data_IF_067404762234
#
_entry.id   IF_067404762234
#
_cell.length_a   1.000
_cell.length_b   1.000
_cell.length_c   1.000
_cell.angle_alpha   90.00
_cell.angle_beta   90.00
_cell.angle_gamma   90.00
#
_symmetry.space_group_name_H-M   'P 1'
#
loop_
_entity.id
_entity.type
_entity.pdbx_description
1 polymer ?
#
# COMPACT_ATOMS: atom_id res chain seq x y z
N UNK A 1 46.45 -7.11 70.32
CA UNK A 1 45.50 -5.84 69.86
C UNK A 1 46.11 -5.52 68.52
N UNK A 2 47.15 -5.11 68.36
CA UNK A 2 47.69 -5.09 66.65
C UNK A 2 47.61 -5.64 65.49
N UNK A 3 46.98 -6.99 65.65
CA UNK A 3 46.49 -8.17 64.49
C UNK A 3 45.35 -7.41 63.78
N UNK A 4 44.37 -7.75 64.65
CA UNK A 4 42.99 -7.35 64.61
C UNK A 4 42.82 -5.59 63.38
N UNK A 5 43.02 -5.10 64.29
CA UNK A 5 43.27 -3.68 63.04
C UNK A 5 43.91 -3.65 61.88
N UNK A 6 45.10 -4.71 61.59
CA UNK A 6 45.15 -4.47 60.07
C UNK A 6 44.65 -5.58 59.41
N UNK A 7 44.37 -6.61 59.99
CA UNK A 7 42.97 -7.67 59.26
C UNK A 7 41.89 -6.47 58.91
N UNK A 8 41.28 -5.27 59.85
CA UNK A 8 40.04 -4.73 59.77
C UNK A 8 40.46 -3.75 58.62
N UNK A 9 41.60 -3.04 58.37
CA UNK A 9 42.52 -1.85 56.97
C UNK A 9 42.81 -2.83 56.04
N UNK A 10 43.07 -3.92 56.01
CA UNK A 10 42.83 -5.26 55.01
C UNK A 10 41.25 -5.16 53.57
N UNK A 11 40.58 -5.49 55.31
CA UNK A 11 39.18 -5.27 54.21
C UNK A 11 38.39 -4.07 54.37
N UNK A 12 38.69 -2.88 54.43
CA UNK A 12 38.18 -1.68 54.63
C UNK A 12 39.00 -1.65 53.31
N UNK A 13 40.70 -1.91 52.48
CA UNK A 13 41.01 -1.60 51.49
C UNK A 13 40.30 -1.89 50.65
N UNK A 14 39.87 -3.28 50.56
CA UNK A 14 39.55 -4.11 49.40
C UNK A 14 37.94 -4.28 49.18
N UNK A 15 37.56 -3.31 50.29
CA UNK A 15 35.85 -2.92 50.54
C UNK A 15 36.02 -1.76 48.92
N UNK A 16 36.81 -0.63 49.43
CA UNK A 16 37.18 0.50 48.40
C UNK A 16 37.24 0.37 46.94
N UNK A 17 38.34 -1.11 46.65
CA UNK A 17 38.64 -1.34 45.75
C UNK A 17 37.51 -1.75 45.02
N UNK A 18 36.30 -2.55 45.45
CA UNK A 18 35.52 -3.52 44.49
C UNK A 18 34.50 -2.26 44.49
N UNK A 19 34.62 -1.16 44.99
CA UNK A 19 33.08 -0.14 44.65
C UNK A 19 33.90 0.55 43.46
N UNK A 20 34.76 0.62 43.00
CA UNK A 20 36.16 1.62 42.67
C UNK A 20 36.33 1.14 40.51
N UNK A 21 35.85 -0.28 40.60
CA UNK A 21 35.61 -0.78 39.09
C UNK A 21 34.47 -1.57 38.46
N UNK A 22 33.05 -0.73 39.16
CA UNK A 22 31.89 -0.64 38.38
C UNK A 22 32.13 0.91 37.53
N UNK A 23 32.83 0.78 36.53
CA UNK A 23 32.92 0.97 35.40
C UNK A 23 31.53 2.15 35.11
N UNK A 24 31.17 3.13 35.36
CA UNK A 24 30.16 4.07 35.18
C UNK A 24 30.43 4.37 33.12
N UNK A 25 30.11 3.44 32.61
CA UNK A 25 29.77 3.94 31.76
C UNK A 25 29.00 4.45 31.55
N UNK A 26 29.58 6.26 31.42
CA UNK A 26 28.68 6.78 31.23
C UNK A 26 28.01 6.72 29.61
N UNK A 27 26.82 6.42 29.69
CA UNK A 27 26.27 6.10 28.68
C UNK A 27 25.70 7.53 28.41
N UNK A 28 26.65 8.16 27.28
CA UNK A 28 26.29 9.58 26.30
C UNK A 28 24.55 9.35 26.49
N UNK A 29 23.95 10.30 27.03
CA UNK A 29 22.66 10.30 26.30
C UNK A 29 22.79 11.23 24.96
N UNK A 30 22.88 10.38 23.96
CA UNK A 30 22.58 11.24 22.87
C UNK A 30 21.61 12.36 22.90
N UNK A 31 22.32 13.82 22.62
CA UNK A 31 21.28 15.15 22.38
C UNK A 31 20.25 14.83 21.95
N UNK A 32 18.94 14.84 22.31
CA UNK A 32 17.33 14.94 22.01
C UNK A 32 17.18 16.18 20.97
N UNK A 33 17.09 16.32 19.87
CA UNK A 33 16.76 17.32 18.85
C UNK A 33 15.14 17.38 18.70
N UNK A 34 14.93 18.36 17.96
CA UNK A 34 13.03 18.82 17.62
C UNK A 34 13.17 17.30 16.53
N UNK A 35 12.03 17.30 16.68
CA UNK A 35 11.51 16.09 15.99
C UNK A 35 11.41 15.97 14.28
N UNK A 36 11.73 15.33 13.47
CA UNK A 36 11.66 15.08 11.92
C UNK A 36 9.85 15.14 12.04
N UNK A 37 9.50 16.25 11.18
CA UNK A 37 8.39 16.08 11.05
C UNK A 37 8.15 15.16 9.75
N UNK A 38 6.76 14.03 9.75
CA UNK A 38 7.13 13.58 8.55
C UNK A 38 5.03 13.66 8.28
N UNK A 39 5.15 14.28 7.13
CA UNK A 39 3.61 15.21 6.51
C UNK A 39 3.40 13.75 5.56
N UNK A 40 1.90 13.20 6.39
CA UNK A 40 1.22 12.14 5.16
C UNK A 40 0.07 12.18 4.73
N UNK A 41 0.00 12.59 3.74
CA UNK A 41 -1.65 12.47 3.04
C UNK A 41 -1.99 11.39 2.47
N UNK A 42 -3.55 10.94 3.36
CA UNK A 42 -3.66 9.74 2.67
C UNK A 42 -5.31 9.54 2.70
N UNK A 43 -5.77 8.87 1.78
CA UNK A 43 -6.83 8.84 1.32
C UNK A 43 -7.73 7.94 2.70
N UNK A 44 -8.39 7.89 3.26
CA UNK A 44 -9.11 7.60 4.52
C UNK A 44 -9.98 6.86 3.89
N UNK A 45 -10.86 7.10 3.08
CA UNK A 45 -12.36 6.98 2.85
C UNK A 45 -11.57 5.04 1.75
N UNK A 46 -10.74 4.69 1.40
CA UNK A 46 -10.22 3.67 1.12
C UNK A 46 -9.47 2.98 2.11
N UNK A 47 -9.22 1.21 2.17
CA UNK A 47 -8.84 0.43 2.73
C UNK A 47 -6.66 0.41 2.44
N UNK A 48 -6.68 1.46 0.90
CA UNK A 48 -4.92 1.38 1.11
C UNK A 48 -4.68 2.35 2.30
N UNK A 49 -5.62 4.00 2.19
CA UNK A 49 -5.54 4.83 3.00
C UNK A 49 -5.11 4.27 4.59
N UNK A 50 -6.15 3.82 4.90
CA UNK A 50 -6.52 3.38 6.15
C UNK A 50 -5.17 2.41 6.21
N UNK A 51 -4.68 1.84 5.71
CA UNK A 51 -3.75 0.97 6.01
C UNK A 51 -2.63 1.57 5.86
N UNK A 52 -2.52 2.14 4.93
CA UNK A 52 -0.68 2.88 4.64
C UNK A 52 -1.07 3.72 6.24
N UNK A 53 -2.16 4.60 6.67
CA UNK A 53 -1.94 5.17 8.00
C UNK A 53 -1.72 5.06 9.04
N UNK A 54 -2.05 3.35 9.42
CA UNK A 54 -1.77 2.50 10.43
C UNK A 54 0.01 1.74 10.57
N UNK A 55 0.33 1.58 8.64
CA UNK A 55 1.64 1.23 8.97
C UNK A 55 2.40 2.17 8.91
N UNK A 56 2.13 3.41 8.64
CA UNK A 56 3.27 4.96 9.14
C UNK A 56 3.39 4.86 10.75
N UNK A 57 1.77 4.85 11.59
CA UNK A 57 1.93 5.04 13.00
C UNK A 57 2.73 3.55 13.31
N UNK A 58 2.93 2.12 12.90
CA UNK A 58 3.69 1.46 13.58
C UNK A 58 5.11 1.86 13.46
N UNK A 59 5.35 2.54 12.32
CA UNK A 59 6.85 2.47 11.99
C UNK A 59 7.43 3.50 12.93
N UNK A 60 6.62 4.61 13.06
CA UNK A 60 6.92 5.82 13.46
C UNK A 60 7.00 5.51 15.08
N UNK A 61 6.49 4.71 15.34
CA UNK A 61 6.19 3.98 16.79
C UNK A 61 7.62 3.04 16.92
N UNK A 62 7.92 1.66 16.20
CA UNK A 62 8.74 1.33 16.39
C UNK A 62 10.04 2.22 16.40
N UNK A 63 10.04 3.16 15.34
CA UNK A 63 11.60 4.10 15.26
C UNK A 63 11.83 4.99 16.52
N UNK A 64 10.86 5.63 17.54
CA UNK A 64 10.76 5.95 18.02
C UNK A 64 11.24 5.04 19.69
N UNK A 65 10.75 4.17 19.76
CA UNK A 65 10.50 3.05 20.44
C UNK A 65 12.14 2.83 20.85
N UNK A 66 13.03 2.60 19.09
CA UNK A 66 14.05 2.17 19.01
C UNK A 66 15.18 3.50 19.24
N UNK A 67 14.84 4.64 19.89
CA UNK A 67 15.87 6.16 20.44
C UNK A 67 15.31 6.81 19.15
N UNK A 68 15.05 6.94 18.23
CA UNK A 68 14.63 7.60 17.27
C UNK A 68 15.95 7.61 15.89
N UNK A 69 15.76 8.36 14.99
CA UNK A 69 16.36 9.02 14.28
C UNK A 69 17.84 9.53 14.32
N UNK A 70 19.27 9.11 14.11
CA UNK A 70 20.50 9.69 14.56
C UNK A 70 20.77 10.89 13.04
N UNK A 71 20.75 11.68 13.49
CA UNK A 71 21.17 13.36 12.37
C UNK A 71 21.79 13.70 13.07
N UNK A 72 23.28 13.32 12.36
CA UNK A 72 24.37 14.32 12.37
C UNK A 72 25.23 14.02 14.03
N UNK A 73 24.92 13.22 14.88
CA UNK A 73 24.68 12.51 16.03
C UNK A 73 23.92 13.38 16.92
N UNK A 74 22.87 13.86 16.85
CA UNK A 74 21.76 14.11 17.27
C UNK A 74 20.53 13.50 16.91
N UNK A 75 19.68 12.17 18.05
CA UNK A 75 18.85 11.76 18.43
C UNK A 75 17.47 12.33 18.25
N UNK A 76 16.33 12.39 17.48
CA UNK A 76 15.64 13.28 16.58
C UNK A 76 14.26 12.15 16.70
N UNK A 77 13.31 12.28 17.24
CA UNK A 77 11.80 11.53 16.90
C UNK A 77 11.53 11.51 15.67
N UNK A 78 10.56 10.50 15.42
CA UNK A 78 9.78 11.09 14.52
C UNK A 78 7.91 11.45 14.67
N UNK A 79 7.90 12.49 14.03
CA UNK A 79 6.05 12.71 14.41
C UNK A 79 5.48 12.95 13.38
N UNK A 80 4.59 12.08 12.96
CA UNK A 80 3.53 12.04 12.05
C UNK A 80 2.23 13.35 12.02
N UNK A 81 2.43 14.09 11.14
CA UNK A 81 0.94 14.89 10.81
C UNK A 81 0.66 14.23 9.62
N UNK A 82 -0.68 13.74 9.94
CA UNK A 82 -1.61 12.68 9.12
C UNK A 82 -2.62 13.97 8.42
N UNK A 83 -3.21 14.31 6.85
CA UNK A 83 -3.93 14.81 6.47
C UNK A 83 -5.10 13.79 5.35
N UNK A 84 -6.35 13.70 5.67
CA UNK A 84 -6.93 12.89 4.99
C UNK A 84 -6.75 13.67 3.67
N UNK A 85 -6.29 13.52 2.39
CA UNK A 85 -6.13 13.59 1.08
C UNK A 85 -7.38 13.72 0.62
N UNK A 86 -8.11 12.77 0.69
CA UNK A 86 -9.56 12.56 -0.21
C UNK A 86 -9.65 12.06 -1.30
N UNK A 87 -8.21 11.94 -2.22
CA UNK A 87 -8.19 11.39 -3.44
C UNK A 87 -8.82 10.26 -3.64
N UNK A 88 -9.49 9.56 -3.13
CA UNK A 88 -9.93 8.44 -3.29
C UNK A 88 -11.76 8.47 -3.55
N UNK A 89 -11.79 9.49 -2.61
CA UNK A 89 -13.66 10.33 -3.08
C UNK A 89 -14.06 10.55 -4.22
N UNK A 90 -15.59 10.23 -4.61
CA UNK A 90 -15.52 10.50 -5.85
C UNK A 90 -16.00 11.92 -5.61
N UNK A 91 -16.11 12.59 -6.62
CA UNK A 91 -16.32 14.15 -7.52
C UNK A 91 -14.80 15.24 -6.65
N UNK A 92 -13.62 14.65 -6.10
CA UNK A 92 -12.86 15.55 -5.79
C UNK A 92 -12.02 15.97 -6.38
N UNK A 93 -11.62 16.62 -6.41
CA UNK A 93 -10.90 17.56 -7.41
C UNK A 93 -9.22 17.35 -7.33
N UNK A 94 -8.41 16.80 -8.20
CA UNK A 94 -7.13 17.07 -7.71
C UNK A 94 -6.42 18.41 -7.45
N UNK A 95 -7.42 19.78 -7.73
CA UNK A 95 -6.48 20.96 -6.83
C UNK A 95 -6.85 21.03 -5.32
N UNK A 96 -7.97 20.32 -4.95
CA UNK A 96 -8.19 19.60 -3.53
C UNK A 96 -7.23 19.09 -2.75
N UNK A 97 -6.81 18.08 -3.31
CA UNK A 97 -5.94 16.93 -3.06
C UNK A 97 -4.36 17.66 -2.72
N UNK A 98 -4.01 18.41 -4.09
CA UNK A 98 -2.92 19.88 -3.48
C UNK A 98 -3.05 20.58 -2.74
N UNK A 99 -4.00 20.80 -2.50
CA UNK A 99 -4.20 22.06 -0.82
C UNK A 99 -3.69 21.14 0.02
N UNK A 100 -4.56 19.96 0.58
CA UNK A 100 -3.83 18.91 1.46
C UNK A 100 -2.10 18.58 1.57
N UNK A 101 -1.91 18.40 0.66
CA UNK A 101 0.19 18.23 0.37
C UNK A 101 0.47 19.69 1.09
N UNK A 102 0.22 20.62 0.30
CA UNK A 102 0.83 22.11 0.55
C UNK A 102 0.55 22.68 2.23
N UNK A 103 -0.45 22.13 2.47
CA UNK A 103 -0.78 22.33 3.90
C UNK A 103 0.21 21.38 5.02
N UNK A 104 0.34 20.56 4.32
CA UNK A 104 1.44 19.67 5.42
C UNK A 104 2.75 20.57 5.34
N UNK A 105 3.40 20.82 4.04
CA UNK A 105 4.45 21.24 4.16
C UNK A 105 4.55 23.03 4.71
N UNK A 106 3.69 23.60 4.44
CA UNK A 106 3.56 25.04 4.90
C UNK A 106 3.17 25.41 6.28
N UNK A 107 2.18 24.78 6.80
CA UNK A 107 1.54 24.84 7.62
C UNK A 107 1.89 24.11 8.87
N UNK A 108 2.00 22.61 8.53
CA UNK A 108 2.42 21.86 9.37
C UNK A 108 3.95 21.30 9.44
N UNK A 109 5.05 22.46 8.52
CA UNK A 109 6.22 22.01 8.28
C UNK A 109 7.00 20.62 8.26
N UNK A 110 5.94 19.71 7.28
CA UNK A 110 6.77 18.68 7.04
C UNK A 110 8.15 18.28 6.25
N UNK A 111 9.19 18.61 7.13
CA UNK A 111 10.20 18.12 6.74
C UNK A 111 10.65 16.73 5.19
N UNK A 112 9.80 16.01 5.62
CA UNK A 112 9.10 15.18 4.29
C UNK A 112 8.25 14.76 4.44
N UNK A 113 7.62 14.11 3.12
CA UNK A 113 6.23 13.43 2.53
C UNK A 113 6.19 11.87 2.52
N UNK A 114 5.87 11.53 3.34
CA UNK A 114 5.30 10.45 3.26
C UNK A 114 3.99 9.22 2.96
N UNK A 115 3.87 8.10 2.07
CA UNK A 115 2.45 8.00 1.53
C UNK A 115 2.10 8.16 0.27
N UNK A 116 0.95 8.93 0.43
CA UNK A 116 0.60 9.32 -0.52
C UNK A 116 0.71 10.62 -1.24
N UNK A 117 -0.03 11.43 -2.23
CA UNK A 117 -1.72 10.90 -2.90
C UNK A 117 -1.49 9.35 -3.49
N UNK A 118 -2.63 8.81 -3.41
CA UNK A 118 -2.43 7.64 -4.18
C UNK A 118 -2.81 7.44 -4.58
N UNK A 119 -4.04 8.47 -5.67
CA UNK A 119 -4.39 8.63 -7.18
C UNK A 119 -3.07 9.18 -8.16
N UNK A 120 -2.73 8.26 -9.17
CA UNK A 120 -1.72 8.62 -9.79
C UNK A 120 -1.81 9.78 -10.24
N UNK A 121 -2.78 10.04 -11.31
CA UNK A 121 -3.17 11.63 -11.00
C UNK A 121 -2.82 12.74 -10.08
N UNK A 122 -3.17 12.51 -8.65
CA UNK A 122 -2.77 13.72 -7.95
C UNK A 122 -0.81 13.51 -7.04
N UNK A 123 -1.01 11.92 -7.30
CA UNK A 123 0.41 11.86 -7.00
C UNK A 123 1.87 12.54 -8.12
N UNK A 124 1.07 12.20 -9.42
CA UNK A 124 1.91 12.90 -10.63
C UNK A 124 1.97 13.96 -10.32
N UNK A 125 0.94 15.28 -10.36
CA UNK A 125 0.79 16.86 -9.87
C UNK A 125 1.39 17.22 -8.83
N UNK A 126 1.12 16.23 -7.58
CA UNK A 126 2.19 16.85 -6.20
C UNK A 126 3.69 16.83 -6.55
N UNK A 127 4.00 16.18 -7.66
CA UNK A 127 5.45 16.58 -7.51
C UNK A 127 5.91 17.59 -8.42
N UNK A 128 5.14 18.87 -9.05
CA UNK A 128 5.30 19.82 -8.73
C UNK A 128 5.20 20.77 -7.58
N UNK A 129 4.45 20.41 -6.84
CA UNK A 129 4.98 20.76 -5.50
C UNK A 129 6.22 20.49 -4.79
N UNK A 130 6.35 19.29 -4.77
CA UNK A 130 7.34 19.08 -3.92
C UNK A 130 8.92 19.60 -4.51
N UNK A 131 8.69 19.70 -5.77
CA UNK A 131 9.75 20.57 -6.68
C UNK A 131 10.22 21.91 -6.44
N UNK A 132 8.73 22.45 -6.13
CA UNK A 132 8.74 24.20 -5.84
C UNK A 132 9.09 23.86 -4.58
N UNK A 133 9.61 23.70 -3.44
CA UNK A 133 9.09 23.63 -1.89
C UNK A 133 10.30 22.88 -1.79
N UNK A 134 11.12 22.01 -2.75
CA UNK A 134 12.45 21.70 -2.25
C UNK A 134 12.23 20.78 -1.11
N UNK A 135 10.85 19.60 -1.06
CA UNK A 135 10.33 18.77 -0.36
C UNK A 135 10.60 17.32 -0.46
N UNK A 136 11.15 16.71 0.29
CA UNK A 136 11.48 15.05 -0.44
C UNK A 136 9.92 14.96 0.26
N UNK A 137 9.37 13.66 -1.17
CA UNK A 137 8.41 12.87 -1.52
C UNK A 137 8.79 11.76 -1.28
N UNK A 138 8.20 10.48 -0.47
CA UNK A 138 8.54 9.13 -1.01
C UNK A 138 6.89 8.19 -0.74
N UNK A 139 6.70 8.13 -2.30
CA UNK A 139 5.28 7.73 -2.31
C UNK A 139 5.04 6.10 -2.02
N UNK A 140 4.83 5.97 -0.98
CA UNK A 140 4.59 4.33 -0.70
C UNK A 140 3.15 3.82 -0.42
N UNK A 141 2.16 5.06 -0.77
CA UNK A 141 0.91 4.28 -0.99
C UNK A 141 -0.10 4.88 -2.18
N UNK A 142 0.12 3.56 -3.49
CA UNK A 142 -0.71 4.00 -4.85
C UNK A 142 0.51 5.07 -6.12
N UNK A 143 0.13 5.39 -6.74
CA UNK A 143 0.77 5.73 -7.44
C UNK A 143 1.52 4.71 -8.61
N UNK A 144 0.75 3.87 -8.75
CA UNK A 144 1.36 2.38 -9.62
C UNK A 144 1.72 3.04 -11.19
N UNK A 145 1.03 4.43 -11.82
CA UNK A 145 1.47 4.65 -13.16
C UNK A 145 2.82 4.50 -13.76
N UNK A 146 2.89 3.96 -14.54
CA UNK A 146 4.30 4.17 -15.40
C UNK A 146 4.83 5.86 -16.09
N UNK A 147 3.55 6.33 -15.88
CA UNK A 147 3.60 8.52 -16.32
C UNK A 147 4.52 9.02 -15.22
N UNK A 148 4.19 8.33 -13.96
CA UNK A 148 5.34 8.78 -12.96
C UNK A 148 6.37 8.99 -13.46
N UNK A 149 7.19 6.80 -13.68
CA UNK A 149 8.12 7.60 -13.99
C UNK A 149 9.21 8.03 -16.05
N UNK A 150 8.10 8.29 -16.45
CA UNK A 150 7.72 8.94 -17.34
C UNK A 150 8.11 10.73 -17.26
N UNK A 151 7.03 10.89 -16.10
CA UNK A 151 7.80 12.11 -16.19
C UNK A 151 9.22 12.35 -15.06
N UNK A 152 9.41 12.00 -14.27
CA UNK A 152 10.76 11.71 -13.55
C UNK A 152 11.66 12.03 -14.61
N UNK A 153 11.85 10.63 -15.41
CA UNK A 153 12.62 10.72 -16.66
C UNK A 153 12.84 11.74 -17.78
N UNK A 154 11.80 12.34 -18.12
CA UNK A 154 11.82 13.26 -18.58
C UNK A 154 12.43 14.68 -18.11
N UNK A 155 12.56 14.87 -16.69
CA UNK A 155 12.95 16.31 -16.29
C UNK A 155 13.70 15.55 -14.52
N UNK A 156 14.75 14.92 -14.53
CA UNK A 156 14.88 14.05 -13.23
C UNK A 156 15.48 14.97 -12.43
N UNK A 157 16.04 16.49 -12.68
CA UNK A 157 16.86 17.35 -12.24
C UNK A 157 15.93 18.48 -11.11
N UNK A 158 14.82 18.65 -12.13
CA UNK A 158 13.38 18.80 -11.33
C UNK A 158 12.81 17.76 -10.21
N UNK A 159 12.58 17.05 -10.90
CA UNK A 159 11.73 15.73 -9.89
C UNK A 159 12.66 15.27 -8.58
N UNK A 160 14.36 15.15 -8.61
CA UNK A 160 14.94 14.91 -7.73
C UNK A 160 14.46 14.76 -5.92
N UNK A 161 13.36 15.26 -5.60
CA UNK A 161 12.71 15.41 -4.55
C UNK A 161 12.17 14.35 -4.43
N UNK A 162 11.36 13.62 -5.37
CA UNK A 162 10.31 12.79 -5.39
C UNK A 162 10.94 11.18 -6.13
N UNK A 163 10.34 10.47 -4.64
CA UNK A 163 11.11 8.84 -4.61
C UNK A 163 9.57 7.79 -4.79
N UNK A 164 9.81 7.19 -5.54
CA UNK A 164 8.86 5.97 -5.69
C UNK A 164 8.78 4.79 -4.97
N UNK A 165 8.43 4.60 -3.29
CA UNK A 165 8.55 2.64 -3.25
C UNK A 165 7.42 1.94 -3.76
N UNK A 166 6.31 2.69 -3.79
CA UNK A 166 5.38 1.52 -4.30
C UNK A 166 5.62 1.03 -5.72
N UNK A 167 5.47 -0.03 -5.92
CA UNK A 167 5.57 -0.65 -6.98
C UNK A 167 4.68 -0.18 -8.52
N UNK A 168 5.14 -0.62 -9.53
CA UNK A 168 5.09 -0.34 -11.17
C UNK A 168 3.85 -1.44 -11.78
N UNK A 169 2.79 -0.52 -12.06
CA UNK A 169 1.66 -1.53 -13.14
C UNK A 169 2.05 -2.79 -13.80
N UNK A 170 3.39 -2.05 -14.29
CA UNK A 170 3.95 -3.05 -15.90
C UNK A 170 4.22 -4.26 -14.90
N UNK A 171 4.69 -4.53 -13.93
CA UNK A 171 5.45 -5.71 -12.66
C UNK A 171 3.64 -6.54 -12.64
N UNK A 172 2.71 -5.66 -12.01
CA UNK A 172 1.46 -6.85 -11.89
C UNK A 172 0.92 -7.49 -13.02
N UNK A 173 0.85 -6.33 -14.60
CA UNK A 173 0.17 -6.74 -15.40
C UNK A 173 1.33 -8.21 -16.66
N UNK A 174 2.62 -7.88 -16.29
CA UNK A 174 3.18 -9.21 -16.51
C UNK A 174 2.36 -10.56 -15.88
N UNK A 175 2.26 -10.56 -14.14
CA UNK A 175 1.46 -11.83 -14.14
C UNK A 175 -0.19 -11.84 -14.43
N UNK A 176 -0.46 -10.85 -14.65
CA UNK A 176 -1.55 -10.89 -15.01
C UNK A 176 -1.95 -11.92 -16.17
N UNK A 177 -1.04 -11.16 -17.35
CA UNK A 177 -0.83 -11.90 -18.93
C UNK A 177 -0.33 -13.22 -19.11
N UNK A 178 0.25 -13.47 -18.01
CA UNK A 178 1.35 -15.18 -17.48
C UNK A 178 0.09 -15.65 -17.18
N UNK A 179 -0.70 -15.52 -16.05
CA UNK A 179 -1.97 -16.01 -15.42
C UNK A 179 -3.19 -16.49 -16.84
N UNK A 180 -3.81 -15.35 -17.35
CA UNK A 180 -4.54 -15.41 -18.65
C UNK A 180 -3.84 -16.60 -19.84
N UNK A 181 -2.38 -16.72 -20.07
CA UNK A 181 -1.98 -17.29 -20.39
C UNK A 181 -2.36 -19.06 -20.34
N UNK A 182 -1.99 -19.14 -18.83
CA UNK A 182 -2.09 -20.36 -18.22
C UNK A 182 -3.66 -20.89 -18.57
N UNK A 183 -4.59 -19.85 -18.05
CA UNK A 183 -6.40 -20.07 -18.48
C UNK A 183 -6.53 -20.47 -19.62
N UNK A 184 -5.67 -20.17 -20.65
CA UNK A 184 -5.83 -20.13 -22.12
C UNK A 184 -5.73 -21.58 -22.29
N UNK A 185 -4.49 -21.81 -22.09
CA UNK A 185 -3.89 -23.24 -22.47
C UNK A 185 -4.55 -24.48 -22.04
N UNK A 186 -5.23 -24.09 -20.69
CA UNK A 186 -5.89 -25.51 -19.79
C UNK A 186 -6.76 -25.54 -20.43
N UNK A 187 -7.64 -23.95 -20.44
CA UNK A 187 -9.36 -23.98 -20.60
C UNK A 187 -9.86 -23.63 -22.35
N UNK A 188 -9.07 -23.40 -23.31
CA UNK A 188 -8.80 -22.95 -24.57
C UNK A 188 -9.56 -21.86 -24.50
N UNK A 189 -9.55 -20.32 -23.18
CA UNK A 189 -10.33 -19.54 -23.33
C UNK A 189 -9.54 -18.95 -24.25
N UNK A 190 -10.53 -17.60 -24.87
CA UNK A 190 -9.87 -17.16 -25.95
C UNK A 190 -10.15 -15.06 -25.96
N UNK A 191 -12.12 -15.41 -25.33
CA UNK A 191 -12.14 -13.68 -25.53
C UNK A 191 -12.61 -13.29 -23.95
N UNK A 192 -12.28 -11.90 -24.40
CA UNK A 192 -11.69 -11.46 -23.16
C UNK A 192 -12.88 -10.22 -22.93
N UNK A 193 -13.69 -9.75 -21.85
CA UNK A 193 -14.45 -8.46 -21.50
C UNK A 193 -13.58 -7.48 -20.71
N UNK A 194 -13.08 -6.66 -20.74
CA UNK A 194 -12.21 -5.39 -20.47
C UNK A 194 -13.04 -4.77 -18.89
N UNK A 195 -13.31 -5.01 -17.66
CA UNK A 195 -13.65 -3.92 -17.45
C UNK A 195 -12.79 -2.99 -16.23
N UNK A 196 -13.02 -1.58 -16.01
CA UNK A 196 -12.03 -1.04 -15.48
C UNK A 196 -12.64 0.34 -14.37
N UNK A 197 -11.98 0.69 -13.68
CA UNK A 197 -11.93 1.98 -12.86
C UNK A 197 -11.54 3.05 -13.76
N UNK A 198 -12.37 4.11 -13.90
CA UNK A 198 -12.16 4.94 -14.83
C UNK A 198 -11.19 6.07 -14.27
N UNK A 199 -9.78 5.53 -13.97
CA UNK A 199 -8.60 6.43 -13.40
C UNK A 199 -7.33 6.30 -14.63
N UNK A 200 -6.65 7.79 -14.01
CA UNK A 200 -5.26 7.63 -14.69
C UNK A 200 -4.51 6.04 -15.03
N UNK A 201 -4.66 5.64 -14.12
CA UNK A 201 -3.82 4.53 -13.52
C UNK A 201 -4.83 2.90 -14.51
N UNK A 202 -5.38 2.36 -14.39
CA UNK A 202 -6.48 1.77 -14.92
C UNK A 202 -6.66 1.96 -16.43
N UNK A 203 -6.68 3.30 -16.77
CA UNK A 203 -6.40 3.13 -18.35
C UNK A 203 -5.10 2.89 -19.05
N UNK A 204 -3.79 3.43 -18.03
CA UNK A 204 -2.59 3.01 -18.62
C UNK A 204 -2.82 1.76 -18.42
N UNK A 205 -3.25 0.98 -17.66
CA UNK A 205 -3.21 -0.59 -17.44
C UNK A 205 -4.26 -1.32 -18.70
N UNK A 206 -5.10 -0.77 -18.79
CA UNK A 206 -6.42 -1.57 -19.94
C UNK A 206 -5.57 -1.46 -20.87
N UNK A 207 -4.98 -0.34 -21.12
CA UNK A 207 -4.39 -0.27 -22.89
C UNK A 207 -3.13 -1.26 -23.15
N UNK A 208 -2.44 -1.57 -22.03
CA UNK A 208 -1.32 -2.56 -21.90
C UNK A 208 -1.44 -3.68 -21.65
N UNK A 209 -2.33 -4.08 -21.29
CA UNK A 209 -3.46 -5.26 -20.85
C UNK A 209 -3.75 -5.30 -22.46
N UNK A 210 -4.34 -4.82 -22.98
CA UNK A 210 -5.51 -5.35 -24.44
C UNK A 210 -4.06 -5.51 -25.53
N UNK A 211 -3.19 -4.56 -25.61
CA UNK A 211 -2.00 -4.80 -26.75
C UNK A 211 -1.03 -5.89 -26.26
N UNK A 212 -1.00 -6.45 -24.82
CA UNK A 212 -0.12 -7.34 -24.58
C UNK A 212 -1.13 -9.35 -24.90
N UNK A 213 -2.25 -9.06 -24.28
CA UNK A 213 -3.67 -10.04 -24.36
C UNK A 213 -4.14 -10.35 -26.08
N UNK A 214 -3.83 -9.30 -26.90
CA UNK A 214 -4.14 -9.50 -28.78
C UNK A 214 -2.30 -10.41 -28.96
N UNK A 215 -1.89 -10.08 -28.69
CA UNK A 215 -0.48 -10.55 -28.96
C UNK A 215 -0.19 -11.97 -28.66
N UNK A 216 -0.95 -12.15 -27.44
CA UNK A 216 -0.95 -13.63 -27.36
C UNK A 216 -2.46 -14.49 -27.99
N UNK A 217 -2.81 -14.01 -28.55
CA UNK A 217 -4.06 -14.21 -29.73
C UNK A 217 -5.54 -14.18 -28.60
N UNK A 218 -5.55 -13.29 -27.92
CA UNK A 218 -7.14 -13.09 -27.01
C UNK A 218 -7.32 -12.14 -27.84
N UNK A 219 -9.30 -12.35 -28.45
CA UNK A 219 -9.75 -11.39 -28.87
C UNK A 219 -10.57 -11.12 -27.54
N UNK A 220 -10.42 -9.43 -27.95
CA UNK A 220 -10.94 -8.38 -26.69
C UNK A 220 -12.63 -8.00 -27.40
N UNK A 221 -13.23 -8.40 -26.78
CA UNK A 221 -14.72 -8.57 -26.86
C UNK A 221 -15.67 -7.49 -26.40
N UNK A 222 -15.07 -6.46 -25.49
CA UNK A 222 -15.37 -5.15 -25.22
C UNK A 222 -14.32 -4.69 -24.27
N UNK A 223 -14.68 -3.46 -23.83
CA UNK A 223 -14.22 -2.49 -22.88
C UNK A 223 -15.09 -1.63 -21.73
N UNK A 224 -15.24 -2.33 -20.94
CA UNK A 224 -16.06 -0.68 -20.12
C UNK A 224 -15.10 0.06 -19.17
N UNK A 225 -15.94 1.40 -19.20
CA UNK A 225 -14.72 2.38 -18.20
C UNK A 225 -15.70 2.83 -17.25
N UNK A 226 -15.41 2.58 -15.97
CA UNK A 226 -16.88 3.25 -15.49
C UNK A 226 -16.20 4.15 -14.23
N UNK A 227 -16.94 5.32 -13.67
CA UNK A 227 -16.38 6.30 -13.09
C UNK A 227 -16.26 5.31 -11.51
N UNK A 228 -15.64 6.06 -10.70
CA UNK A 228 -15.55 5.53 -9.32
C UNK A 228 -16.10 6.08 -8.46
N UNK A 229 -17.06 5.66 -7.93
CA UNK A 229 -18.87 5.52 -7.25
C UNK A 229 -20.25 4.99 -8.37
N UNK A 230 -19.46 4.11 -9.03
CA UNK A 230 -20.42 3.67 -10.11
C UNK A 230 -21.36 2.47 -9.23
N UNK A 231 -22.51 2.54 -9.08
CA UNK A 231 -23.22 1.50 -7.96
C UNK A 231 -24.03 0.35 -9.29
N UNK A 232 -24.66 0.87 -10.84
CA UNK A 232 -24.87 -0.12 -11.35
C UNK A 232 -24.31 -0.55 -12.50
N UNK A 233 -23.93 -1.73 -12.76
CA UNK A 233 -22.69 -2.14 -13.67
C UNK A 233 -24.18 -3.21 -14.58
N UNK A 234 -24.62 -2.99 -14.31
CA UNK A 234 -25.98 -3.97 -14.94
C UNK A 234 -25.54 -3.86 -16.69
N UNK A 235 -25.34 -2.46 -17.29
CA UNK A 235 -25.54 -2.55 -18.99
C UNK A 235 -23.76 -2.71 -19.36
N UNK A 236 -22.77 -2.82 -18.35
CA UNK A 236 -21.71 -3.23 -18.93
C UNK A 236 -21.59 -5.00 -18.79
N UNK A 237 -22.15 -6.09 -17.78
CA UNK A 237 -22.39 -6.59 -17.46
C UNK A 237 -23.05 -7.65 -18.42
N UNK A 238 -24.42 -6.70 -18.86
CA UNK A 238 -25.00 -7.48 -20.36
C UNK A 238 -24.47 -7.44 -21.77
N UNK A 239 -23.49 -6.45 -21.97
CA UNK A 239 -22.45 -6.48 -23.06
C UNK A 239 -21.55 -7.74 -23.02
N UNK A 240 -20.74 -8.10 -21.74
CA UNK A 240 -19.67 -8.66 -21.25
C UNK A 240 -20.56 -10.02 -21.56
N UNK A 241 -21.59 -10.87 -21.16
CA UNK A 241 -22.18 -11.71 -21.38
C UNK A 241 -22.66 -11.98 -22.82
N UNK A 242 -23.66 -10.68 -23.24
CA UNK A 242 -23.63 -10.96 -25.12
C UNK A 242 -22.81 -11.16 -25.96
N UNK A 243 -21.12 -11.08 -25.39
CA UNK A 243 -20.40 -10.75 -25.91
C UNK A 243 -19.48 -12.34 -26.33
N UNK A 244 -20.22 -12.83 -25.39
CA UNK A 244 -19.70 -14.19 -25.22
C UNK A 244 -18.49 -14.49 -24.55
N UNK A 245 -17.88 -13.16 -23.38
CA UNK A 245 -16.40 -13.34 -22.92
C UNK A 245 -16.46 -14.39 -22.07
N UNK A 246 -15.22 -15.02 -21.87
CA UNK A 246 -15.03 -16.63 -21.44
C UNK A 246 -14.45 -16.01 -20.04
N UNK A 247 -13.71 -14.69 -20.00
CA UNK A 247 -12.94 -13.82 -19.18
C UNK A 247 -13.58 -12.28 -19.09
N UNK A 248 -13.65 -11.97 -17.83
CA UNK A 248 -13.94 -11.22 -17.35
C UNK A 248 -12.72 -10.20 -16.60
N UNK A 249 -11.50 -9.58 -16.86
CA UNK A 249 -10.93 -8.90 -17.08
C UNK A 249 -10.57 -8.26 -16.39
N UNK A 250 -10.95 -7.77 -14.96
CA UNK A 250 -10.65 -6.16 -13.99
C UNK A 250 -9.44 -5.94 -13.81
N UNK A 251 -9.45 -4.26 -13.41
CA UNK A 251 -8.33 -3.62 -13.39
C UNK A 251 -8.90 -2.19 -12.52
N UNK A 252 -9.55 -2.73 -11.05
CA UNK A 252 -10.43 -2.03 -10.56
C UNK A 252 -9.65 -1.90 -8.76
N UNK A 253 -9.65 -0.63 -8.44
CA UNK A 253 -9.53 -0.42 -7.29
C UNK A 253 -10.12 0.25 -5.95
N UNK A 254 -11.62 0.63 -6.82
CA UNK A 254 -12.56 1.15 -6.10
C UNK A 254 -13.76 0.04 -5.19
N UNK A 255 -13.86 0.50 -3.90
CA UNK A 255 -14.60 -0.41 -3.39
C UNK A 255 -15.80 -0.81 -4.05
N UNK A 256 -16.61 0.07 -4.80
CA UNK A 256 -17.75 -0.20 -5.60
C UNK A 256 -17.30 -1.72 -6.19
N UNK A 257 -16.32 -1.72 -6.45
CA UNK A 257 -16.32 -3.49 -7.55
C UNK A 257 -16.68 -4.90 -6.54
N UNK A 258 -16.77 -4.62 -5.52
CA UNK A 258 -17.92 -5.38 -4.93
C UNK A 258 -19.42 -5.51 -5.11
N UNK A 259 -19.60 -4.46 -5.47
CA UNK A 259 -20.84 -4.38 -6.18
C UNK A 259 -21.15 -4.37 -7.23
N UNK A 260 -20.08 -4.71 -8.28
CA UNK A 260 -19.76 -5.00 -9.96
C UNK A 260 -20.11 -6.93 -9.46
N UNK A 261 -19.34 -7.28 -8.87
CA UNK A 261 -19.05 -8.85 -8.42
C UNK A 261 -20.23 -9.72 -7.77
N UNK A 262 -21.11 -8.36 -6.85
CA UNK A 262 -22.64 -9.07 -6.93
C UNK A 262 -23.40 -9.32 -8.04
N UNK A 263 -23.48 -7.89 -8.91
CA UNK A 263 -24.53 -8.41 -10.60
C UNK A 263 -23.80 -9.55 -10.61
N UNK A 264 -22.81 -8.90 -10.87
CA UNK A 264 -21.97 -10.15 -11.89
C UNK A 264 -22.53 -11.69 -11.77
N UNK A 265 -22.49 -12.06 -10.29
CA UNK A 265 -23.15 -13.79 -9.89
C UNK A 265 -24.76 -13.06 -9.78
N UNK A 266 -25.26 -12.30 -9.23
CA UNK A 266 -26.54 -11.85 -9.53
C UNK A 266 -27.20 -12.22 -11.00
N UNK A 267 -26.50 -11.55 -12.40
CA UNK A 267 -27.14 -12.11 -13.61
C UNK A 267 -26.13 -12.96 -14.24
N UNK A 268 -25.85 -13.82 -13.67
CA UNK A 268 -24.91 -15.29 -14.38
C UNK A 268 -24.48 -14.52 -14.95
N UNK A 269 -23.81 -14.12 -15.27
CA UNK A 269 -22.38 -13.87 -16.40
C UNK A 269 -21.47 -14.41 -16.58
N UNK A 270 -21.41 -15.63 -17.42
CA UNK A 270 -20.34 -16.67 -17.81
C UNK A 270 -19.00 -16.21 -17.69
N UNK A 271 -18.45 -15.44 -17.63
CA UNK A 271 -16.71 -14.95 -17.64
C UNK A 271 -16.33 -15.35 -16.45
N UNK A 272 -15.43 -15.86 -16.16
CA UNK A 272 -14.59 -15.75 -14.93
C UNK A 272 -13.71 -14.49 -14.66
N UNK A 273 -14.18 -13.56 -13.31
CA UNK A 273 -13.81 -12.48 -13.22
C UNK A 273 -12.11 -12.91 -12.83
N UNK A 274 -11.57 -12.10 -13.02
CA UNK A 274 -9.91 -12.18 -13.08
C UNK A 274 -9.85 -10.65 -13.14
N UNK A 275 -7.83 -10.31 -12.13
CA UNK A 275 -7.53 -9.41 -12.23
C UNK A 275 -7.12 -8.67 -11.26
N UNK A 276 -6.55 -7.25 -11.21
CA UNK A 276 -6.51 -6.39 -10.39
C UNK A 276 -7.69 -6.09 -9.75
N UNK A 277 -8.52 -6.28 -8.14
CA UNK A 277 -9.48 -6.11 -7.64
C UNK A 277 -9.73 -5.66 -6.51
N UNK A 278 -8.61 -4.59 -6.41
CA UNK A 278 -8.47 -3.86 -4.50
C UNK A 278 -9.58 -3.90 -3.93
N UNK A 279 -10.57 -4.03 -4.31
CA UNK A 279 -12.07 -4.58 -2.90
C UNK A 279 -11.84 -6.07 -2.70
N UNK A 280 -11.20 -6.82 -3.12
CA UNK A 280 -10.27 -8.15 -2.48
C UNK A 280 -9.86 -8.08 -1.38
N UNK A 281 -9.01 -7.27 -1.63
CA UNK A 281 -7.85 -6.87 -0.47
C UNK A 281 -8.36 -6.38 0.85
N UNK A 282 -9.72 -6.05 0.94
CA UNK A 282 -10.12 -6.01 1.80
C UNK A 282 -10.92 -6.44 2.70
N UNK A 283 -10.79 -6.95 4.21
CA UNK A 283 -11.37 -8.13 5.11
C UNK A 283 -13.16 -7.94 5.14
N UNK A 284 -13.49 -7.04 4.50
CA UNK A 284 -15.18 -7.14 4.36
C UNK A 284 -15.46 -7.56 3.39
N UNK A 285 -14.62 -7.79 2.10
CA UNK A 285 -15.22 -8.40 0.81
C UNK A 285 -16.22 -9.28 0.68
N UNK A 286 -16.12 -10.69 1.51
CA UNK A 286 -17.36 -11.08 1.61
C UNK A 286 -18.54 -10.82 2.51
N UNK A 287 -18.25 -10.07 3.37
CA UNK A 287 -19.45 -9.34 3.73
C UNK A 287 -20.23 -8.79 2.65
N UNK A 288 -19.46 -7.61 1.84
CA UNK A 288 -19.65 -6.55 0.97
C UNK A 288 -20.41 -6.99 -0.30
N UNK A 289 -19.86 -8.47 -0.70
CA UNK A 289 -20.65 -9.18 -1.70
C UNK A 289 -21.35 -10.38 -1.16
N UNK A 290 -21.61 -10.36 0.19
CA UNK A 290 -22.70 -11.35 0.42
C UNK A 290 -22.15 -13.16 -0.15
N UNK A 291 -21.03 -13.20 -0.28
CA UNK A 291 -20.60 -14.03 -0.41
C UNK A 291 -20.06 -14.63 -2.08
N UNK A 292 -20.70 -13.87 -3.11
CA UNK A 292 -20.81 -13.95 -4.26
C UNK A 292 -19.42 -13.37 -5.07
N UNK A 293 -18.58 -12.75 -4.36
CA UNK A 293 -17.41 -12.90 -4.85
C UNK A 293 -16.44 -14.49 -4.94
N UNK A 294 -17.34 -15.57 -4.70
CA UNK A 294 -16.35 -16.81 -4.97
C UNK A 294 -16.12 -17.07 -6.33
N UNK A 295 -15.04 -17.65 -6.54
CA UNK A 295 -14.59 -17.86 -7.95
C UNK A 295 -14.06 -16.66 -8.78
N UNK A 296 -13.77 -15.71 -8.34
CA UNK A 296 -12.68 -14.78 -8.76
C UNK A 296 -11.72 -15.07 -8.29
N UNK A 297 -10.54 -14.95 -9.38
CA UNK A 297 -9.03 -14.82 -9.54
C UNK A 297 -8.87 -13.14 -9.02
N UNK A 298 -7.89 -13.07 -8.06
CA UNK A 298 -7.27 -11.81 -7.98
C UNK A 298 -5.49 -11.84 -7.59
N UNK A 299 -5.19 -10.83 -8.84
CA UNK A 299 -4.14 -10.26 -9.39
C UNK A 299 -3.52 -9.84 -8.17
N UNK A 300 -2.79 -9.75 -6.86
CA UNK A 300 -2.25 -9.46 -5.58
C UNK A 300 -0.85 -8.42 -6.38
N UNK A 301 -1.10 -6.73 -5.81
CA UNK A 301 -0.10 -6.27 -6.40
C UNK A 301 0.67 -6.29 -5.05
N UNK A 302 0.42 -6.50 -3.89
CA UNK A 302 1.13 -6.86 -2.54
C UNK A 302 0.65 -8.36 -2.40
N UNK A 303 1.66 -8.23 -1.03
CA UNK A 303 1.52 -10.49 -0.41
C UNK A 303 -0.07 -10.35 0.32
N UNK A 304 -0.70 -8.83 0.41
CA UNK A 304 -1.72 -8.72 1.42
C UNK A 304 -1.46 -9.05 2.86
N UNK A 305 -3.08 -9.16 2.99
CA UNK A 305 -2.96 -9.73 4.51
C UNK A 305 -2.41 -11.07 5.09
N UNK A 306 -1.65 -11.86 3.97
CA UNK A 306 -0.85 -13.27 4.14
C UNK A 306 1.00 -12.95 4.72
N UNK A 307 1.26 -13.25 6.46
CA UNK A 307 2.57 -13.44 6.29
C UNK A 307 3.28 -14.45 5.50
N UNK A 308 3.66 -13.60 5.00
CA UNK A 308 4.78 -14.44 4.36
C UNK A 308 6.11 -15.15 5.03
N UNK A 309 6.95 -16.24 4.85
CA UNK A 309 8.10 -16.58 5.71
C UNK A 309 9.54 -16.18 5.26
N UNK A 310 9.04 -15.05 3.84
CA UNK A 310 10.26 -14.37 3.65
C UNK A 310 10.84 -13.28 4.54
N UNK A 311 9.69 -12.92 5.31
CA UNK A 311 10.75 -11.30 6.39
C UNK A 311 10.86 -12.21 7.77
N UNK A 312 11.12 -11.98 8.69
CA UNK A 312 11.36 -12.18 9.96
C UNK A 312 10.14 -11.26 10.82
N UNK A 313 10.17 -10.20 10.28
CA UNK A 313 9.18 -8.81 10.86
C UNK A 313 7.45 -8.74 10.79
N UNK A 314 6.71 -9.65 9.58
CA UNK A 314 5.40 -9.61 9.68
C UNK A 314 4.74 -10.01 10.01
N UNK A 315 5.35 -11.06 11.24
CA UNK A 315 4.43 -12.00 12.45
C UNK A 315 4.48 -10.02 13.14
N UNK A 316 5.50 -9.74 13.69
CA UNK A 316 5.74 -9.11 14.90
C UNK A 316 4.79 -7.89 14.68
N UNK A 317 4.58 -7.59 13.27
CA UNK A 317 3.91 -6.20 12.97
C UNK A 317 2.37 -6.57 13.00
N UNK A 318 2.10 -7.79 12.45
CA UNK A 318 0.64 -8.21 12.62
C UNK A 318 0.19 -8.33 14.34
N UNK A 319 0.98 -8.88 14.80
CA UNK A 319 0.80 -9.07 16.37
C UNK A 319 0.49 -7.29 17.19
N UNK A 320 1.43 -6.74 16.40
CA UNK A 320 0.96 -5.41 17.20
C UNK A 320 -0.48 -4.28 16.46
N UNK A 321 -0.67 -4.89 15.25
CA UNK A 321 -1.88 -4.35 14.64
C UNK A 321 -2.88 -5.28 15.60
N UNK A 322 -2.98 -6.16 15.85
CA UNK A 322 -3.67 -6.70 17.09
C UNK A 322 -4.06 -6.30 18.68
N UNK A 323 -2.82 -5.56 18.76
CA UNK A 323 -2.96 -4.57 19.76
C UNK A 323 -3.82 -3.73 20.08
N UNK A 324 -4.15 -3.18 18.76
CA UNK A 324 -4.24 -1.90 18.50
C UNK A 324 -6.14 -2.01 17.81
N UNK A 325 -6.38 -3.07 17.55
CA UNK A 325 -7.73 -3.08 16.86
C UNK A 325 -8.16 -4.74 16.01
N UNK A 326 -9.38 -5.02 15.94
CA UNK A 326 -9.86 -6.23 15.50
C UNK A 326 -8.74 -6.38 14.46
N UNK A 327 -8.06 -7.52 13.96
CA UNK A 327 -8.21 -8.32 12.79
C UNK A 327 -8.35 -9.30 12.87
N UNK A 328 -9.85 -9.74 11.97
CA UNK A 328 -10.66 -10.41 12.15
C UNK A 328 -9.60 -11.70 11.21
N UNK A 329 -9.75 -12.33 12.00
CA UNK A 329 -8.77 -14.22 11.73
C UNK A 329 -9.74 -15.18 10.92
N UNK A 330 -11.21 -14.55 10.59
CA UNK A 330 -11.80 -14.91 9.24
C UNK A 330 -11.86 -14.66 7.86
N UNK A 331 -11.10 -13.32 8.26
CA UNK A 331 -9.98 -12.96 6.57
C UNK A 331 -8.63 -14.03 6.19
N UNK A 332 -8.16 -14.32 6.92
CA UNK A 332 -6.70 -15.53 6.91
C UNK A 332 -7.66 -17.19 6.17
N UNK A 333 -8.58 -17.18 7.13
CA UNK A 333 -9.19 -18.65 6.44
C UNK A 333 -10.12 -18.12 5.25
N UNK A 334 -10.51 -16.99 4.98
CA UNK A 334 -11.15 -16.82 3.47
C UNK A 334 -9.82 -16.77 2.54
N UNK A 335 -8.56 -16.27 2.87
CA UNK A 335 -7.49 -16.33 2.06
C UNK A 335 -6.97 -17.62 1.42
N UNK A 336 -6.37 -18.52 3.02
CA UNK A 336 -6.48 -20.08 3.38
C UNK A 336 -7.11 -20.69 2.27
N UNK A 337 -8.54 -20.28 2.01
CA UNK A 337 -9.50 -21.33 1.33
C UNK A 337 -9.41 -21.25 -0.06
N UNK A 338 -8.95 -20.08 -0.38
CA UNK A 338 -8.54 -20.28 -1.71
C UNK A 338 -7.56 -21.02 -2.62
N UNK A 339 -6.43 -21.35 -1.54
CA UNK A 339 -5.55 -22.10 -1.97
C UNK A 339 -5.60 -23.52 -2.57
N UNK A 340 -6.64 -24.20 -2.16
CA UNK A 340 -6.65 -25.30 -2.89
C UNK A 340 -7.20 -25.66 -4.89
N UNK A 341 -7.33 -24.47 -5.02
CA UNK A 341 -7.63 -24.41 -6.44
C UNK A 341 -6.48 -23.75 -7.02
N UNK A 342 -5.61 -23.84 -6.94
CA UNK A 342 -4.02 -23.12 -7.47
C UNK A 342 -3.09 -24.46 -7.63
N UNK A 343 -3.64 -25.88 -7.07
CA UNK A 343 -2.82 -26.74 -7.64
C UNK A 343 -3.39 -27.74 -8.51
#
# INVERSE_FOLDING_TARGET
MKSRIFSMLLVLFMAITIIGVGGMSTVWAAKQGEPIIVGAPVPRASAYGQNGERGMILAAEEINAAGGVNVGGVIRPLKLEIIDSRDEEPGVPTSEVLLAVEKLILQKKADVIAGGPCMSECGMAAMDIYARYKTIDIVSIGCYTPSWDQKFAKKPETYRYSFRESGSVKWYIKEAIDLLQKIKNEHGFNKMFISIDDSLMCRKAAGIVEKLAKKKGWEIVGIDKHPIGTTDYSVALSECKKSGAQVLFMWAYSPETSILLKQWADMEVPALPIGFIGAAEDPGFWKATKGKGAYTIVTLSETGNVPTDVTPKPWNSIMHLKKGGECPLEAQAALVRMRPCMY
#
